data_IF_563903566976
#
_entry.id   IF_563903566976
#
_cell.length_a   1.000
_cell.length_b   1.000
_cell.length_c   1.000
_cell.angle_alpha   90.00
_cell.angle_beta   90.00
_cell.angle_gamma   90.00
#
_symmetry.space_group_name_H-M   'P 1'
#
loop_
_entity.id
_entity.type
_entity.pdbx_description
1 polymer ?
#
# COMPACT_ATOMS: atom_id res chain seq x y z
N UNK A 1 -3.67 45.83 19.83
CA UNK A 1 -2.82 45.28 18.18
C UNK A 1 -3.46 46.17 17.45
N UNK A 2 -3.30 46.63 16.65
CA UNK A 2 -3.94 47.71 15.35
C UNK A 2 -3.44 46.45 14.89
N UNK A 3 -4.66 46.14 14.00
CA UNK A 3 -4.55 45.78 12.13
C UNK A 3 -4.09 46.64 11.46
N UNK A 4 -2.95 47.03 10.89
CA UNK A 4 -2.68 48.18 9.97
C UNK A 4 -3.10 47.24 8.84
N UNK A 5 -4.38 47.82 8.16
CA UNK A 5 -4.78 47.50 6.71
C UNK A 5 -3.94 48.15 5.93
N UNK A 6 -3.69 47.38 5.00
CA UNK A 6 -2.34 48.60 4.09
C UNK A 6 -3.71 48.94 3.06
N UNK A 7 -3.76 49.68 3.23
CA UNK A 7 -4.31 50.33 2.06
C UNK A 7 -3.60 50.70 0.82
N UNK A 8 -3.80 50.02 -0.33
CA UNK A 8 -3.11 50.90 -1.58
C UNK A 8 -3.99 51.21 -1.95
N UNK A 9 -2.86 52.18 -2.48
CA UNK A 9 -3.74 53.52 -3.88
C UNK A 9 -4.28 53.08 -4.76
N UNK A 10 -5.72 53.63 -5.27
CA UNK A 10 -6.21 53.02 -6.35
C UNK A 10 -5.58 52.90 -7.37
N UNK A 11 -5.05 53.68 -7.66
CA UNK A 11 -3.66 53.57 -9.12
C UNK A 11 -2.83 51.85 -9.13
N UNK A 12 -2.47 51.35 -7.70
CA UNK A 12 -1.53 50.12 -7.54
C UNK A 12 -3.29 49.02 -7.69
N UNK A 13 -4.65 49.05 -7.03
CA UNK A 13 -5.20 48.01 -7.37
C UNK A 13 -5.79 48.13 -8.51
N UNK A 14 -5.49 49.09 -9.42
CA UNK A 14 -6.06 49.03 -11.06
C UNK A 14 -4.98 48.56 -11.98
N UNK A 15 -3.93 48.83 -11.36
CA UNK A 15 -2.73 48.06 -11.95
C UNK A 15 -2.72 46.62 -11.55
N UNK A 16 -2.73 46.39 -10.23
CA UNK A 16 -3.19 44.55 -9.86
C UNK A 16 -4.32 43.84 -10.77
N UNK A 17 -5.56 44.83 -10.68
CA UNK A 17 -6.76 43.92 -11.27
C UNK A 17 -6.18 43.75 -12.62
N UNK A 18 -5.41 44.18 -13.70
CA UNK A 18 -5.04 44.78 -15.09
C UNK A 18 -4.04 43.20 -15.09
N UNK A 19 -3.29 43.14 -14.34
CA UNK A 19 -2.21 42.27 -14.29
C UNK A 19 -2.98 40.55 -13.94
N UNK A 20 -4.22 40.77 -13.30
CA UNK A 20 -5.26 39.42 -12.75
C UNK A 20 -5.67 39.17 -13.77
N UNK A 21 -5.75 40.33 -15.09
CA UNK A 21 -7.02 39.71 -15.86
C UNK A 21 -6.20 39.66 -17.13
N UNK A 22 -4.51 39.66 -17.09
CA UNK A 22 -3.66 39.01 -18.50
C UNK A 22 -3.28 38.31 -18.06
N UNK A 23 -2.89 37.73 -16.34
CA UNK A 23 -2.56 36.48 -16.15
C UNK A 23 -3.77 35.61 -16.00
N UNK A 24 -3.84 34.73 -17.33
CA UNK A 24 -4.60 33.76 -17.21
C UNK A 24 -4.77 32.95 -16.01
N UNK A 25 -5.98 32.77 -15.37
CA UNK A 25 -6.03 31.94 -14.32
C UNK A 25 -5.26 30.54 -14.15
N UNK A 26 -4.80 30.36 -13.16
CA UNK A 26 -3.41 28.95 -13.42
C UNK A 26 -4.70 27.92 -13.90
N UNK A 27 -4.28 27.25 -15.00
CA UNK A 27 -5.02 25.76 -15.44
C UNK A 27 -5.02 25.54 -14.07
N UNK A 28 -6.47 25.05 -13.42
CA UNK A 28 -6.36 23.83 -12.86
C UNK A 28 -5.21 22.83 -13.35
N UNK A 29 -4.02 22.99 -12.83
CA UNK A 29 -3.18 21.65 -12.62
C UNK A 29 -3.87 20.75 -12.11
N UNK A 30 -3.91 19.24 -12.95
CA UNK A 30 -4.21 18.08 -12.03
C UNK A 30 -3.28 18.02 -11.18
N UNK A 31 -3.87 17.65 -9.77
CA UNK A 31 -2.48 17.74 -8.82
C UNK A 31 -1.46 16.96 -8.99
N UNK A 32 -0.17 17.68 -8.51
CA UNK A 32 1.09 17.41 -9.14
C UNK A 32 0.98 15.78 -8.90
N UNK A 33 1.54 15.02 -10.10
CA UNK A 33 1.64 13.59 -9.80
C UNK A 33 3.12 13.35 -10.11
N UNK A 34 4.05 12.69 -9.14
CA UNK A 34 5.12 12.99 -9.58
C UNK A 34 5.19 11.37 -10.31
N UNK A 35 4.79 10.29 -9.95
CA UNK A 35 4.19 8.97 -10.83
C UNK A 35 4.37 9.39 -12.44
N UNK A 36 3.46 10.33 -12.46
CA UNK A 36 3.42 10.54 -14.07
C UNK A 36 3.81 11.25 -14.38
N UNK A 37 4.85 11.87 -14.05
CA UNK A 37 5.90 13.03 -14.81
C UNK A 37 7.04 12.01 -14.67
N UNK A 38 7.11 11.12 -13.89
CA UNK A 38 8.47 9.81 -14.34
C UNK A 38 7.98 8.78 -14.84
N UNK A 39 6.56 8.69 -15.68
CA UNK A 39 6.22 8.09 -16.50
C UNK A 39 6.34 6.27 -15.75
N UNK A 40 6.31 6.26 -14.33
CA UNK A 40 6.39 4.93 -13.31
C UNK A 40 5.21 4.45 -13.11
N UNK A 41 4.19 5.46 -13.06
CA UNK A 41 2.93 5.07 -12.75
C UNK A 41 2.20 3.81 -13.03
N UNK A 42 2.70 3.29 -14.14
CA UNK A 42 2.24 2.14 -14.71
C UNK A 42 3.60 0.36 -14.64
N UNK A 43 4.46 0.82 -14.16
CA UNK A 43 5.23 0.24 -13.53
C UNK A 43 4.96 -0.81 -12.48
N UNK A 44 4.39 -1.49 -12.28
CA UNK A 44 3.66 -2.55 -11.46
C UNK A 44 5.58 -2.95 -10.05
N UNK A 45 6.08 -3.31 -10.66
CA UNK A 45 7.80 -3.87 -9.99
C UNK A 45 8.35 -2.35 -9.02
N UNK A 46 7.92 -1.05 -9.61
CA UNK A 46 8.57 -0.12 -9.28
C UNK A 46 7.83 0.82 -8.22
N UNK A 47 6.49 0.86 -8.50
CA UNK A 47 5.29 0.71 -6.95
C UNK A 47 5.52 -0.41 -6.29
N UNK A 48 6.00 -1.75 -6.35
CA UNK A 48 5.85 -2.16 -5.63
C UNK A 48 7.60 -2.21 -4.62
N UNK A 49 8.00 -1.65 -5.16
CA UNK A 49 9.78 -1.08 -4.23
C UNK A 49 9.51 -0.65 -3.14
N UNK A 50 8.66 0.62 -4.02
CA UNK A 50 8.36 2.26 -3.37
C UNK A 50 7.27 1.67 -1.95
N UNK A 51 6.56 0.87 -2.15
CA UNK A 51 5.58 0.63 -1.16
C UNK A 51 6.12 -0.32 -0.55
N UNK A 52 7.18 -1.20 -0.90
CA UNK A 52 7.65 -2.24 0.36
C UNK A 52 8.51 -1.07 1.14
N UNK A 53 9.23 -0.14 0.45
CA UNK A 53 10.19 0.27 1.57
C UNK A 53 9.48 1.46 2.24
N UNK A 54 8.74 1.89 2.08
CA UNK A 54 7.56 2.44 2.95
C UNK A 54 7.05 2.18 4.53
N UNK A 55 7.16 0.81 3.91
CA UNK A 55 6.35 -0.28 4.73
C UNK A 55 6.64 -1.63 5.58
N UNK A 56 8.23 -1.04 5.32
CA UNK A 56 9.94 -1.14 5.95
C UNK A 56 10.02 -0.26 6.80
N UNK A 57 10.11 -0.63 7.87
CA UNK A 57 10.52 0.39 9.43
C UNK A 57 11.79 0.65 9.44
N UNK A 58 12.27 0.01 8.64
CA UNK A 58 14.34 -0.15 8.03
C UNK A 58 14.02 0.70 7.39
N UNK A 59 13.14 0.92 6.22
CA UNK A 59 13.05 1.52 4.72
C UNK A 59 13.93 2.58 5.18
N UNK A 60 14.78 3.14 3.52
CA UNK A 60 15.20 4.26 3.01
C UNK A 60 14.65 5.65 3.84
N UNK A 61 13.56 5.62 4.19
CA UNK A 61 13.07 7.04 4.39
C UNK A 61 13.07 7.28 5.54
N UNK A 62 13.59 6.41 6.32
CA UNK A 62 14.00 6.74 7.94
C UNK A 62 12.74 7.16 9.35
N UNK A 63 11.81 6.79 8.79
CA UNK A 63 10.48 6.89 9.99
C UNK A 63 10.66 6.28 10.59
N UNK A 64 10.90 4.87 10.74
CA UNK A 64 10.08 3.92 11.66
C UNK A 64 9.56 3.24 11.12
N UNK A 65 8.58 3.39 12.41
CA UNK A 65 7.10 2.08 11.64
C UNK A 65 5.95 3.60 11.08
N UNK A 66 6.16 4.55 11.01
CA UNK A 66 5.17 5.42 11.18
C UNK A 66 4.52 5.30 9.98
N UNK A 67 4.62 4.83 9.05
CA UNK A 67 4.25 4.38 7.35
C UNK A 67 3.61 3.21 7.75
N UNK A 68 3.78 1.70 8.33
CA UNK A 68 3.68 0.65 8.41
C UNK A 68 2.81 0.98 9.69
N UNK A 69 2.78 1.48 10.62
CA UNK A 69 1.45 2.15 12.00
C UNK A 69 0.17 2.50 11.16
N UNK A 70 -0.24 3.11 10.27
CA UNK A 70 -0.69 4.33 9.79
C UNK A 70 -1.47 3.01 9.02
N UNK A 71 -1.00 2.56 8.00
CA UNK A 71 -1.61 1.28 7.17
C UNK A 71 -2.12 0.17 7.75
N UNK A 72 -1.68 -0.26 8.61
CA UNK A 72 -2.17 -1.24 9.55
C UNK A 72 -3.39 -1.21 10.06
N UNK A 73 -3.30 0.47 10.92
CA UNK A 73 -4.93 1.11 11.47
C UNK A 73 -5.82 1.50 10.12
N UNK A 74 -5.66 1.84 9.77
CA UNK A 74 -6.03 2.78 8.36
C UNK A 74 -6.61 1.96 7.04
N UNK A 75 -6.02 1.15 7.23
CA UNK A 75 -5.93 0.12 5.86
C UNK A 75 -6.44 -1.71 6.40
N UNK A 76 -6.02 -1.93 7.23
CA UNK A 76 -5.95 -3.65 7.50
C UNK A 76 -7.38 -3.58 8.86
N UNK A 77 -7.55 -2.25 8.97
CA UNK A 77 -8.54 -1.96 10.11
C UNK A 77 -7.78 -2.49 11.59
N UNK A 78 -6.49 -2.04 12.09
CA UNK A 78 -6.27 -2.85 13.20
C UNK A 78 -6.10 -1.54 14.26
N UNK A 79 -7.34 -1.57 15.11
CA UNK A 79 -7.19 -0.28 16.03
C UNK A 79 -6.79 -0.35 17.31
N UNK A 80 -6.73 -1.56 17.69
CA UNK A 80 -6.20 -1.75 18.87
C UNK A 80 -4.25 -1.33 19.03
N UNK A 81 -4.21 -0.58 20.11
CA UNK A 81 -2.93 0.12 20.38
C UNK A 81 -2.15 -1.41 20.29
N UNK A 82 -2.51 -2.45 21.61
CA UNK A 82 -2.14 -3.19 21.85
C UNK A 82 -1.27 -4.16 20.63
N UNK A 83 -2.91 -4.81 19.94
CA UNK A 83 -2.37 -5.32 19.09
C UNK A 83 -0.73 -4.93 17.36
N UNK A 84 -1.50 -3.24 17.82
CA UNK A 84 -0.72 -2.87 16.55
C UNK A 84 0.79 -2.87 17.28
N UNK A 85 1.52 -2.32 18.55
CA UNK A 85 2.41 -2.61 18.88
C UNK A 85 2.98 -3.65 18.42
N UNK A 86 2.29 -5.19 18.60
CA UNK A 86 2.65 -6.63 18.31
C UNK A 86 2.46 -6.66 17.25
N UNK A 87 1.96 -6.10 16.34
CA UNK A 87 2.72 -6.53 14.61
C UNK A 87 3.72 -5.79 13.89
N UNK A 88 3.90 -4.89 14.58
CA UNK A 88 5.28 -3.65 14.60
C UNK A 88 6.62 -4.23 14.96
N UNK A 89 6.42 -5.09 16.19
CA UNK A 89 7.50 -5.68 16.86
C UNK A 89 8.00 -6.67 16.01
N UNK A 90 9.59 -6.30 15.76
CA UNK A 90 10.35 -7.43 14.75
C UNK A 90 9.47 -7.78 13.26
N UNK A 91 8.58 -6.82 12.77
CA UNK A 91 8.25 -7.00 11.60
C UNK A 91 9.27 -7.19 10.35
N UNK A 92 9.10 -7.99 9.60
CA UNK A 92 9.36 -7.68 8.11
C UNK A 92 9.02 -7.95 7.05
N UNK A 93 9.58 -6.79 5.84
CA UNK A 93 8.96 -6.55 5.06
C UNK A 93 9.66 -7.01 3.76
N UNK A 94 9.31 -8.40 2.88
CA UNK A 94 9.93 -8.84 1.90
C UNK A 94 9.39 -8.68 0.62
N UNK A 95 10.29 -8.12 -0.62
CA UNK A 95 9.03 -8.69 -1.83
C UNK A 95 9.45 -9.53 -2.54
N UNK A 96 8.33 -9.81 -3.98
CA UNK A 96 8.88 -11.39 -4.46
C UNK A 96 9.06 -12.58 -3.31
N UNK A 97 8.27 -12.78 -2.51
CA UNK A 97 8.25 -14.00 -1.32
C UNK A 97 7.70 -14.63 -2.47
N UNK A 98 8.89 -16.18 -2.19
CA UNK A 98 8.26 -17.17 -2.88
C UNK A 98 7.64 -18.03 -1.96
N UNK A 99 6.37 -18.52 -2.53
CA UNK A 99 5.62 -19.60 -1.55
C UNK A 99 6.51 -21.37 -1.67
N UNK A 100 7.47 -21.59 -2.11
CA UNK A 100 8.57 -22.46 -2.28
C UNK A 100 9.15 -22.73 -0.81
N UNK A 101 8.93 -23.78 -0.15
CA UNK A 101 9.34 -23.84 1.51
C UNK A 101 11.03 -23.71 1.98
N UNK A 102 11.64 -22.47 1.32
CA UNK A 102 13.20 -22.74 1.71
C UNK A 102 13.20 -21.42 3.00
N UNK A 103 12.30 -20.56 3.18
CA UNK A 103 12.12 -19.63 3.56
C UNK A 103 10.76 -19.19 5.34
N UNK A 104 10.77 -20.40 5.60
CA UNK A 104 9.46 -20.44 6.55
C UNK A 104 9.56 -19.66 7.66
N UNK A 105 8.98 -18.80 8.37
CA UNK A 105 9.02 -17.41 8.99
C UNK A 105 8.99 -18.25 10.62
N UNK A 106 8.57 -19.43 10.62
CA UNK A 106 7.99 -20.09 11.91
C UNK A 106 9.49 -21.06 11.93
N UNK A 107 10.33 -21.47 11.69
CA UNK A 107 11.13 -22.13 11.87
C UNK A 107 11.06 -23.65 12.20
N UNK A 108 9.99 -23.63 11.43
CA UNK A 108 9.42 -25.16 11.90
C UNK A 108 9.74 -26.12 10.78
N UNK A 109 10.88 -26.70 10.38
CA UNK A 109 11.52 -26.99 8.91
C UNK A 109 10.53 -28.60 8.10
N UNK A 110 9.78 -28.88 9.20
CA UNK A 110 8.79 -29.95 8.71
C UNK A 110 7.41 -29.83 8.45
N UNK A 111 7.09 -28.83 7.77
CA UNK A 111 5.64 -28.76 6.90
C UNK A 111 6.01 -28.72 5.15
N UNK A 112 6.66 -30.10 5.04
CA UNK A 112 6.13 -30.52 3.60
C UNK A 112 4.42 -30.46 3.28
N UNK A 113 4.54 -29.03 3.13
CA UNK A 113 2.81 -28.49 1.72
C UNK A 113 3.73 -29.16 0.64
N UNK A 114 3.09 -30.39 0.13
CA UNK A 114 2.68 -31.08 -1.03
C UNK A 114 2.57 -30.07 -2.12
N UNK A 115 3.07 -29.17 -2.55
CA UNK A 115 3.14 -28.21 -3.09
C UNK A 115 3.41 -28.88 -5.01
N UNK A 116 2.31 -29.86 -5.72
CA UNK A 116 1.94 -29.44 -6.90
C UNK A 116 1.50 -27.80 -7.20
N UNK A 117 1.92 -26.78 -6.68
CA UNK A 117 1.31 -26.27 -6.77
C UNK A 117 2.51 -24.98 -7.85
N UNK A 118 2.04 -24.19 -8.91
CA UNK A 118 2.47 -23.12 -9.94
C UNK A 118 3.54 -22.37 -8.72
N UNK A 119 5.05 -21.92 -9.10
CA UNK A 119 5.66 -21.13 -8.42
C UNK A 119 4.90 -19.85 -8.00
N UNK A 120 4.07 -19.30 -6.71
CA UNK A 120 4.06 -18.60 -6.44
C UNK A 120 4.58 -17.70 -6.37
N UNK A 121 4.63 -16.46 -6.33
CA UNK A 121 5.78 -15.25 -5.84
C UNK A 121 4.64 -14.43 -4.88
N UNK A 122 4.30 -13.76 -3.95
CA UNK A 122 3.82 -13.03 -3.55
C UNK A 122 4.65 -11.85 -3.48
N UNK A 123 4.09 -10.13 -4.08
CA UNK A 123 4.56 -9.63 -4.68
C UNK A 123 5.30 -8.29 -3.41
N UNK A 124 4.56 -8.67 -2.61
CA UNK A 124 4.91 -7.68 -0.94
C UNK A 124 4.49 -8.37 0.25
N UNK A 125 5.50 -9.31 1.11
CA UNK A 125 4.59 -9.46 2.26
C UNK A 125 5.36 -8.85 3.46
N UNK A 126 4.34 -8.88 4.27
CA UNK A 126 4.28 -8.25 5.90
C UNK A 126 4.41 -8.70 7.07
N UNK A 127 5.57 -9.55 7.65
CA UNK A 127 4.79 -10.90 8.60
C UNK A 127 6.07 -10.41 9.73
N UNK A 128 5.73 -10.92 11.10
CA UNK A 128 6.43 -11.60 11.56
C UNK A 128 6.09 -12.73 12.46
N UNK A 129 6.12 -13.47 13.92
CA UNK A 129 6.22 -14.47 14.50
C UNK A 129 4.43 -15.12 14.54
N UNK A 130 3.45 -13.47 14.55
CA UNK A 130 2.26 -13.55 15.12
C UNK A 130 1.17 -13.84 13.59
N UNK A 131 2.07 -12.94 12.54
CA UNK A 131 1.28 -12.91 11.53
C UNK A 131 1.80 -12.75 9.93
N UNK A 132 1.37 -13.01 8.86
CA UNK A 132 1.53 -13.05 7.94
C UNK A 132 0.54 -12.27 6.56
N UNK A 133 1.07 -11.29 6.06
CA UNK A 133 0.01 -10.12 5.59
C UNK A 133 0.93 -10.14 4.49
N UNK A 134 0.15 -10.94 3.35
CA UNK A 134 0.45 -10.95 1.82
C UNK A 134 -0.10 -9.94 1.04
N UNK A 135 0.74 -9.03 0.17
CA UNK A 135 0.20 -8.28 -0.58
C UNK A 135 0.24 -8.36 -2.06
N UNK A 136 -1.08 -8.67 -3.01
CA UNK A 136 -0.84 -8.82 -4.20
C UNK A 136 -1.44 -7.19 -5.17
N UNK A 137 -0.23 -7.05 -5.94
CA UNK A 137 -0.50 -5.58 -6.99
C UNK A 137 -0.55 -5.84 -8.56
N UNK A 138 -1.82 -5.36 -8.82
CA UNK A 138 -2.42 -5.65 -9.98
C UNK A 138 -2.59 -3.90 -10.65
N UNK A 139 -1.80 -3.86 -11.27
CA UNK A 139 -2.30 -2.52 -12.24
C UNK A 139 -2.80 -2.10 -13.57
N UNK A 140 -1.59 -3.27 -14.65
CA UNK A 140 -2.00 -3.26 -16.01
C UNK A 140 -2.26 -4.77 -16.11
N UNK A 141 -2.24 -5.95 -15.20
CA UNK A 141 -2.07 -7.18 -15.82
C UNK A 141 -3.39 -7.91 -15.30
N UNK A 142 -4.33 -8.59 -15.96
CA UNK A 142 -5.18 -9.38 -15.42
C UNK A 142 -4.48 -10.43 -13.81
N UNK A 143 -5.09 -10.65 -13.00
CA UNK A 143 -4.89 -11.88 -12.16
C UNK A 143 -4.98 -12.58 -12.56
N UNK A 144 -3.88 -14.09 -12.72
CA UNK A 144 -3.89 -15.43 -12.79
C UNK A 144 -4.74 -16.67 -12.20
N UNK A 145 -5.22 -17.07 -12.58
CA UNK A 145 -6.30 -17.93 -12.10
C UNK A 145 -5.73 -18.66 -11.03
N UNK A 146 -6.73 -18.20 -9.41
CA UNK A 146 -6.37 -18.19 -8.43
C UNK A 146 -5.53 -17.64 -7.63
N UNK A 147 -4.66 -16.57 -8.34
CA UNK A 147 -3.48 -16.01 -7.73
C UNK A 147 -3.42 -15.98 -5.94
N UNK A 148 -4.65 -14.91 -6.14
CA UNK A 148 -5.24 -14.28 -4.99
C UNK A 148 -5.83 -15.09 -3.78
N UNK A 149 -6.08 -16.20 -4.53
CA UNK A 149 -6.69 -17.05 -3.28
C UNK A 149 -5.64 -18.21 -2.75
N UNK A 150 -4.81 -18.45 -3.82
CA UNK A 150 -3.52 -19.70 -3.63
C UNK A 150 -2.98 -18.93 -2.17
N UNK A 151 -2.42 -17.39 -2.53
CA UNK A 151 -1.86 -16.82 -1.32
C UNK A 151 -2.43 -16.33 -0.07
N UNK A 152 -3.55 -16.76 0.05
CA UNK A 152 -4.77 -16.36 1.31
C UNK A 152 -4.90 -17.81 1.76
N UNK A 153 -4.99 -18.52 0.81
CA UNK A 153 -5.03 -20.08 1.72
C UNK A 153 -3.26 -20.55 2.33
N UNK A 154 -2.04 -19.96 1.67
CA UNK A 154 -0.89 -19.86 2.15
C UNK A 154 -0.47 -19.30 3.45
N UNK A 155 -0.83 -18.07 3.53
CA UNK A 155 -0.92 -17.34 4.23
C UNK A 155 -1.42 -17.76 5.35
N UNK A 156 -3.36 -18.53 5.16
CA UNK A 156 -4.04 -19.58 6.78
C UNK A 156 -3.06 -20.64 7.37
N UNK A 157 -2.11 -21.11 6.30
CA UNK A 157 -1.49 -22.38 6.47
C UNK A 157 -0.05 -21.88 7.60
N UNK A 158 0.42 -20.92 7.38
CA UNK A 158 1.54 -20.63 7.84
C UNK A 158 1.21 -20.07 9.14
N UNK A 159 0.36 -19.17 9.71
CA UNK A 159 -0.45 -18.42 10.55
C UNK A 159 -1.19 -19.44 11.64
N UNK A 160 -1.47 -20.88 11.27
CA UNK A 160 -2.21 -21.46 11.50
C UNK A 160 -3.75 -21.13 12.54
N UNK A 161 -4.51 -19.95 11.83
CA UNK A 161 -5.40 -18.91 12.25
C UNK A 161 -6.48 -18.67 11.18
N UNK A 162 -7.41 -18.04 11.88
CA UNK A 162 -8.59 -18.12 11.05
C UNK A 162 -8.89 -17.09 10.86
N UNK A 163 -7.89 -15.71 10.93
CA UNK A 163 -7.73 -14.13 10.82
C UNK A 163 -6.34 -14.17 9.46
N UNK A 164 -6.13 -14.66 9.02
CA UNK A 164 -5.64 -14.86 7.73
C UNK A 164 -6.15 -13.46 7.14
N UNK A 165 -5.60 -12.54 6.38
CA UNK A 165 -6.12 -11.86 5.21
C UNK A 165 -5.09 -11.42 4.20
N UNK A 166 -5.21 -11.14 3.11
CA UNK A 166 -4.85 -10.50 1.78
C UNK A 166 -4.94 -9.47 1.31
N UNK A 167 -4.62 -8.45 1.15
CA UNK A 167 -4.24 -7.46 0.00
C UNK A 167 -4.33 -7.52 -1.31
N UNK A 168 -5.29 -6.86 -2.00
CA UNK A 168 -5.70 -6.86 -3.45
C UNK A 168 -5.47 -5.49 -3.80
N UNK A 169 -4.34 -4.80 -4.06
CA UNK A 169 -3.99 -3.91 -4.49
C UNK A 169 -4.38 -3.36 -6.12
N UNK A 170 -5.10 -2.90 -6.55
CA UNK A 170 -5.09 -2.33 -7.47
C UNK A 170 -4.93 -1.07 -8.36
N UNK A 171 -5.49 -0.59 -9.06
CA UNK A 171 -5.63 0.94 -9.61
C UNK A 171 -6.68 1.07 -9.53
N UNK A 172 -8.23 0.85 -9.45
CA UNK A 172 -9.31 1.11 -8.91
C UNK A 172 -9.80 0.12 -8.09
N UNK A 173 -9.20 -0.29 -7.24
CA UNK A 173 -9.94 -1.44 -5.99
C UNK A 173 -10.44 -2.31 -6.49
N UNK A 174 -10.65 -2.62 -7.29
CA UNK A 174 -11.48 -3.90 -8.16
C UNK A 174 -10.68 -5.19 -7.62
N UNK A 175 -12.18 -5.97 -7.50
CA UNK A 175 -12.07 -7.41 -6.49
C UNK A 175 -11.13 -8.52 -7.26
N UNK A 176 -10.27 -9.38 -6.74
CA UNK A 176 -9.65 -10.56 -7.49
C UNK A 176 -10.86 -11.64 -7.63
N UNK A 177 -10.34 -12.50 -8.71
CA UNK A 177 -11.15 -13.84 -8.95
C UNK A 177 -11.61 -14.50 -8.01
N UNK A 178 -12.51 -15.10 -7.64
CA UNK A 178 -12.61 -15.75 -6.02
C UNK A 178 -13.14 -14.90 -4.92
N UNK A 179 -12.84 -13.57 -4.94
CA UNK A 179 -13.44 -12.78 -3.88
C UNK A 179 -14.09 -13.83 -2.89
N UNK A 180 -15.19 -14.17 -3.30
CA UNK A 180 -15.76 -14.44 -2.53
C UNK A 180 -15.85 -15.75 -1.27
N UNK A 181 -14.77 -16.28 -1.85
CA UNK A 181 -14.21 -17.37 -0.85
C UNK A 181 -13.33 -16.95 -0.04
N UNK A 182 -12.65 -15.81 0.11
CA UNK A 182 -11.96 -15.15 1.09
C UNK A 182 -13.23 -13.92 1.75
N UNK A 183 -13.71 -13.47 1.40
CA UNK A 183 -15.08 -12.49 1.55
C UNK A 183 -14.26 -11.29 2.43
N UNK A 184 -14.51 -11.13 3.79
CA UNK A 184 -13.76 -10.36 3.96
C UNK A 184 -12.62 -10.26 5.03
N UNK A 185 -11.80 -11.60 4.21
CA UNK A 185 -10.92 -11.65 4.75
C UNK A 185 -9.53 -10.97 3.37
N UNK A 186 -10.42 -10.07 2.34
CA UNK A 186 -9.32 -9.95 1.28
C UNK A 186 -10.10 -8.92 1.33
N UNK A 187 -8.49 -7.91 1.30
CA UNK A 187 -8.91 -6.18 1.70
C UNK A 187 -8.42 -5.91 0.25
N UNK A 188 -9.48 -5.09 -0.45
CA UNK A 188 -9.41 -4.52 -1.80
C UNK A 188 -9.50 -2.95 -1.70
N UNK A 189 -7.80 -2.80 -2.23
CA UNK A 189 -7.51 -1.38 -2.35
C UNK A 189 -7.16 -0.82 -3.40
N UNK A 190 -7.53 0.72 -3.75
CA UNK A 190 -7.16 1.33 -4.87
C UNK A 190 -5.82 2.11 -4.26
N UNK A 191 -4.61 2.40 -5.69
CA UNK A 191 -3.56 3.18 -5.99
C UNK A 191 -4.43 4.81 -5.76
N UNK A 192 -5.41 5.38 -6.61
CA UNK A 192 -5.75 6.08 -6.35
C UNK A 192 -6.29 6.65 -5.30
N UNK A 193 -7.22 5.84 -4.57
CA UNK A 193 -7.56 6.54 -3.40
C UNK A 193 -7.06 6.04 -1.88
N UNK A 194 -7.20 5.02 -1.59
CA UNK A 194 -6.56 4.32 -0.24
C UNK A 194 -5.24 4.38 -0.51
N UNK A 195 -4.22 4.06 -1.19
CA UNK A 195 -2.63 4.27 -1.30
C UNK A 195 -2.32 5.90 -1.15
N UNK A 196 -2.77 6.56 -2.35
CA UNK A 196 -2.75 8.16 -2.25
C UNK A 196 -3.23 8.67 -0.83
N UNK A 197 -4.41 8.48 0.03
CA UNK A 197 -4.27 9.22 1.14
C UNK A 197 -3.87 8.49 2.12
N UNK A 198 -3.32 7.64 2.18
CA UNK A 198 -2.26 6.62 3.47
C UNK A 198 -0.69 7.43 3.04
N UNK A 199 -0.34 7.89 2.20
CA UNK A 199 0.75 8.79 2.25
C UNK A 199 0.79 10.37 2.17
#
# INVERSE_FOLDING_TARGET
MVNEEIIYSPKINDLLQSVCSIVAPPKEVDEYNIFSVLEISDKEVIMCRMLADLLNPRGQHGQGAIFLNVFLKDIVGIKEKGKLEEYTKGVFVKKEYSTKCDDNPSGQTDLAVDSKKDDGRIDIVIYNRKYFLPIEVKINHEERNNQCLDYYQFASDIIQDHEAKIIYLTKDGSKPAHYSKMDKNCICISWGKEILNWL
#
